data_IF_923118065602
#
_entry.id   IF_923118065602
#
_cell.length_a   1.000
_cell.length_b   1.000
_cell.length_c   1.000
_cell.angle_alpha   90.00
_cell.angle_beta   90.00
_cell.angle_gamma   90.00
#
_symmetry.space_group_name_H-M   'P 1'
#
loop_
_entity.id
_entity.type
_entity.pdbx_description
1 polymer ?
#
# COMPACT_ATOMS: atom_id res chain seq x y z
N UNK A 1 65.96 -8.19 22.73
CA UNK A 1 65.46 -9.19 21.68
C UNK A 1 64.12 -8.45 21.88
N UNK A 2 62.95 -8.54 21.05
CA UNK A 2 61.92 -8.16 21.11
C UNK A 2 60.62 -8.76 21.28
N UNK A 3 60.28 -9.58 22.35
CA UNK A 3 59.12 -10.41 21.95
C UNK A 3 57.72 -10.71 20.72
N UNK A 4 57.56 -11.84 20.31
CA UNK A 4 56.79 -11.46 19.02
C UNK A 4 55.40 -10.79 19.24
N UNK A 5 55.09 -9.75 18.75
CA UNK A 5 53.56 -9.50 18.96
C UNK A 5 52.42 -9.91 18.97
N UNK A 6 52.08 -9.99 19.61
CA UNK A 6 50.69 -11.84 19.66
C UNK A 6 49.97 -10.86 18.83
N UNK A 7 48.98 -12.04 17.81
CA UNK A 7 47.82 -11.44 16.79
C UNK A 7 46.84 -10.38 17.52
N UNK A 8 46.40 -9.25 16.57
CA UNK A 8 45.83 -8.29 16.97
C UNK A 8 44.06 -8.75 17.06
N UNK A 9 43.55 -8.48 18.50
CA UNK A 9 41.87 -9.03 18.17
C UNK A 9 41.17 -7.96 17.23
N UNK A 10 41.40 -8.72 15.97
CA UNK A 10 40.16 -7.56 15.28
C UNK A 10 38.67 -7.55 16.09
N UNK A 11 37.99 -6.80 16.56
CA UNK A 11 36.45 -7.18 16.82
C UNK A 11 35.61 -7.26 15.86
N UNK A 12 34.96 -8.73 15.95
CA UNK A 12 34.50 -9.14 14.61
C UNK A 12 32.55 -8.02 14.65
N UNK A 13 32.29 -7.99 14.39
CA UNK A 13 30.73 -7.77 13.84
C UNK A 13 30.00 -8.81 14.12
N UNK A 14 28.99 -8.80 14.88
CA UNK A 14 27.97 -9.61 14.87
C UNK A 14 27.10 -10.12 13.58
N UNK A 15 26.59 -11.04 13.62
CA UNK A 15 25.75 -11.81 12.02
C UNK A 15 24.41 -10.70 11.97
N UNK A 16 23.88 -11.02 13.30
CA UNK A 16 22.67 -10.26 13.11
C UNK A 16 23.10 -8.13 12.94
N UNK A 17 23.89 -7.60 13.48
CA UNK A 17 24.43 -6.19 13.30
C UNK A 17 24.20 -5.67 11.67
N UNK A 18 25.14 -7.03 10.98
CA UNK A 18 25.57 -6.94 9.79
C UNK A 18 24.30 -6.87 8.72
N UNK A 19 23.02 -7.45 8.92
CA UNK A 19 22.07 -8.17 8.46
C UNK A 19 21.08 -6.36 8.55
N UNK A 20 21.14 -5.94 10.04
CA UNK A 20 20.38 -4.56 10.18
C UNK A 20 21.17 -3.59 9.52
N UNK A 21 21.99 -3.93 9.35
CA UNK A 21 22.88 -2.76 8.46
C UNK A 21 22.47 -2.80 7.09
N UNK A 22 22.59 -4.24 6.52
CA UNK A 22 21.92 -4.08 5.38
C UNK A 22 20.45 -3.79 4.93
N UNK A 23 19.62 -4.28 5.83
CA UNK A 23 18.61 -3.85 5.55
C UNK A 23 18.67 -2.22 5.58
N UNK A 24 18.61 -1.84 6.21
CA UNK A 24 18.87 0.09 6.32
C UNK A 24 19.13 0.72 5.33
N UNK A 25 20.51 -0.24 4.45
CA UNK A 25 20.79 0.46 3.32
C UNK A 25 19.98 0.08 1.92
N UNK A 26 18.81 -1.08 2.21
CA UNK A 26 18.37 -1.12 1.01
C UNK A 26 17.34 -0.09 0.72
N UNK A 27 16.98 0.56 1.67
CA UNK A 27 15.84 1.95 2.08
C UNK A 27 15.99 2.00 0.86
N UNK A 28 14.94 2.44 0.07
CA UNK A 28 14.68 3.45 -1.53
C UNK A 28 15.78 4.62 -1.20
N UNK A 29 14.98 5.50 -0.04
CA UNK A 29 15.42 6.77 0.20
C UNK A 29 16.86 6.98 1.34
N UNK A 30 17.34 6.04 1.41
CA UNK A 30 18.68 5.74 2.04
C UNK A 30 20.00 5.72 1.53
N UNK A 31 21.15 6.78 1.50
CA UNK A 31 21.71 6.22 1.11
C UNK A 31 23.16 5.57 1.63
N UNK A 32 23.31 4.77 1.62
CA UNK A 32 24.72 3.74 2.01
C UNK A 32 26.06 4.79 2.65
N UNK A 33 25.85 5.28 2.27
CA UNK A 33 27.21 6.74 2.74
C UNK A 33 26.85 7.05 4.45
N UNK A 34 25.27 7.44 4.49
CA UNK A 34 24.60 8.02 5.66
C UNK A 34 24.53 6.90 6.76
N UNK A 35 24.37 5.79 6.09
CA UNK A 35 23.99 4.56 7.02
C UNK A 35 25.33 3.97 7.63
N UNK A 36 26.23 4.27 7.19
CA UNK A 36 27.85 3.53 7.03
C UNK A 36 28.23 4.72 7.88
N UNK A 37 27.85 6.59 8.30
CA UNK A 37 28.22 7.32 9.20
C UNK A 37 27.40 7.41 10.45
N UNK A 38 26.56 6.67 10.42
CA UNK A 38 25.26 6.78 11.88
C UNK A 38 25.63 5.73 12.78
N UNK A 39 26.12 4.40 11.90
CA UNK A 39 26.45 3.07 12.74
C UNK A 39 28.06 3.36 12.67
N UNK A 40 28.84 4.22 12.49
CA UNK A 40 30.53 4.30 12.78
C UNK A 40 30.81 3.29 12.26
N UNK A 41 30.65 2.58 10.72
CA UNK A 41 31.24 1.84 9.72
C UNK A 41 31.84 2.19 8.43
N UNK A 42 32.99 2.00 8.44
CA UNK A 42 33.53 2.03 7.01
C UNK A 42 32.47 1.69 5.78
N UNK A 43 31.89 2.79 4.33
CA UNK A 43 30.82 2.65 3.64
C UNK A 43 31.24 1.65 2.96
N UNK A 44 32.72 1.04 2.76
CA UNK A 44 32.84 -0.81 2.16
C UNK A 44 32.45 -1.70 2.55
N UNK A 45 32.30 -1.62 3.43
CA UNK A 45 31.89 -2.90 4.47
C UNK A 45 29.88 -2.83 4.27
N UNK A 46 29.77 -1.87 4.23
CA UNK A 46 28.36 -2.05 3.59
C UNK A 46 28.32 -3.08 2.62
N UNK A 47 29.19 -2.40 1.74
CA UNK A 47 29.02 -3.00 -0.20
C UNK A 47 29.43 -4.52 0.08
N UNK A 48 29.98 -4.69 0.88
CA UNK A 48 30.74 -6.21 1.26
C UNK A 48 29.53 -7.16 2.22
N UNK A 49 29.07 -6.91 2.81
CA UNK A 49 28.06 -7.01 3.19
C UNK A 49 26.53 -7.61 2.58
N UNK A 50 26.00 -6.32 1.60
CA UNK A 50 25.16 -6.32 0.91
C UNK A 50 25.86 -7.39 -0.12
N UNK A 51 26.96 -7.56 -0.60
CA UNK A 51 26.94 -8.62 -1.42
C UNK A 51 26.74 -9.96 -0.86
N UNK A 52 26.98 -10.36 0.55
CA UNK A 52 27.42 -11.40 1.50
C UNK A 52 25.94 -11.69 1.85
N UNK A 53 24.91 -10.92 1.68
CA UNK A 53 23.90 -10.81 2.47
C UNK A 53 22.89 -11.30 0.36
N UNK A 54 23.14 -11.06 -0.76
CA UNK A 54 22.77 -11.48 -1.46
C UNK A 54 23.09 -12.72 -1.98
N UNK A 55 24.23 -13.44 -1.84
CA UNK A 55 25.16 -14.65 -1.71
C UNK A 55 24.24 -15.66 -0.71
N UNK A 56 23.37 -15.05 0.25
CA UNK A 56 23.13 -15.95 1.27
C UNK A 56 23.88 -16.45 2.43
N UNK A 57 24.74 -15.32 2.63
CA UNK A 57 25.90 -16.08 3.91
C UNK A 57 25.83 -15.19 4.88
N UNK A 58 24.97 -13.99 5.37
CA UNK A 58 24.56 -13.37 6.04
C UNK A 58 22.60 -13.59 6.46
N UNK A 59 22.86 -15.08 6.72
CA UNK A 59 21.92 -15.85 7.32
C UNK A 59 21.19 -14.88 9.15
N UNK A 60 20.12 -14.43 9.29
CA UNK A 60 19.92 -14.96 11.04
C UNK A 60 20.37 -15.64 11.41
N UNK A 61 20.66 -15.73 12.81
CA UNK A 61 20.77 -17.31 13.67
C UNK A 61 19.99 -17.69 13.68
N UNK A 62 18.54 -17.45 13.47
CA UNK A 62 17.25 -17.94 13.61
C UNK A 62 16.99 -18.77 12.32
N UNK A 63 17.45 -18.33 10.68
CA UNK A 63 17.67 -19.20 9.81
C UNK A 63 18.76 -20.08 9.28
N UNK A 64 20.03 -19.75 10.08
CA UNK A 64 21.03 -20.42 10.45
C UNK A 64 21.02 -21.54 11.00
N UNK A 65 19.93 -21.28 12.14
CA UNK A 65 19.88 -23.03 12.81
C UNK A 65 18.43 -23.51 12.43
N UNK A 66 17.82 -23.46 11.08
CA UNK A 66 16.63 -24.33 10.87
C UNK A 66 15.58 -23.68 11.51
N UNK A 67 15.89 -22.67 12.93
CA UNK A 67 14.56 -22.48 13.73
C UNK A 67 14.65 -21.12 12.80
N UNK A 68 14.21 -21.25 11.39
CA UNK A 68 13.12 -19.90 10.69
C UNK A 68 12.18 -19.63 11.74
N UNK A 69 12.32 -18.59 12.64
CA UNK A 69 10.64 -17.93 13.52
C UNK A 69 9.63 -18.71 13.18
N UNK A 70 9.01 -19.71 13.13
CA UNK A 70 7.66 -20.09 12.88
C UNK A 70 7.07 -18.96 12.60
N UNK A 71 6.82 -18.99 11.42
CA UNK A 71 5.90 -17.93 10.54
C UNK A 71 4.55 -17.60 11.56
N UNK A 72 4.23 -19.02 12.23
CA UNK A 72 3.55 -18.61 13.43
C UNK A 72 3.50 -17.30 14.22
N UNK A 73 5.17 -17.05 14.86
CA UNK A 73 5.36 -16.02 15.34
C UNK A 73 5.05 -14.49 15.12
N UNK A 74 4.95 -14.41 13.89
CA UNK A 74 4.78 -13.00 13.16
C UNK A 74 3.52 -12.94 12.97
N UNK A 75 3.03 -12.52 14.46
CA UNK A 75 2.08 -12.17 14.67
C UNK A 75 0.57 -12.41 13.77
N UNK A 76 -0.36 -13.27 13.84
CA UNK A 76 -1.54 -13.05 13.36
C UNK A 76 -2.34 -12.35 13.42
N UNK A 77 -2.22 -11.38 14.38
CA UNK A 77 -2.58 -9.62 14.47
C UNK A 77 -2.29 -8.81 13.41
N UNK A 78 -1.26 -8.77 12.42
CA UNK A 78 -0.82 -7.64 11.59
C UNK A 78 -1.84 -8.11 10.02
N UNK A 79 -2.42 -9.44 10.05
CA UNK A 79 -2.40 -10.56 8.89
C UNK A 79 -4.03 -10.26 9.28
N UNK A 80 -4.62 -10.18 10.42
CA UNK A 80 -6.09 -9.97 10.50
C UNK A 80 -6.19 -8.42 10.22
N UNK A 81 -5.53 -7.53 10.72
CA UNK A 81 -5.93 -6.38 10.42
C UNK A 81 -5.61 -5.76 9.05
N UNK A 82 -4.73 -6.41 7.97
CA UNK A 82 -4.75 -6.27 6.95
C UNK A 82 -6.04 -7.11 6.18
N UNK A 83 -6.65 -7.89 6.99
CA UNK A 83 -7.79 -9.07 6.21
C UNK A 83 -8.61 -8.19 6.47
N UNK A 84 -9.14 -7.07 7.97
CA UNK A 84 -10.01 -5.78 7.99
C UNK A 84 -10.09 -5.20 7.24
N UNK A 85 -8.99 -4.30 7.01
CA UNK A 85 -8.45 -3.40 6.45
C UNK A 85 -9.23 -3.56 5.02
N UNK A 86 -9.16 -4.91 4.26
CA UNK A 86 -9.46 -5.17 3.18
C UNK A 86 -10.62 -5.37 3.09
N UNK A 87 -11.06 -5.86 3.78
CA UNK A 87 -12.91 -6.16 3.91
C UNK A 87 -13.53 -4.68 3.99
N UNK A 88 -13.11 -3.69 4.26
CA UNK A 88 -13.22 -2.58 4.76
C UNK A 88 -13.52 -1.35 3.65
N UNK A 89 -12.24 -1.95 2.67
CA UNK A 89 -11.90 -1.34 1.51
C UNK A 89 -13.34 -2.20 0.47
N UNK A 90 -13.55 -3.58 0.22
CA UNK A 90 -14.63 -3.83 -0.47
C UNK A 90 -15.45 -3.34 -0.06
N UNK A 91 -15.94 -3.43 0.97
CA UNK A 91 -17.45 -2.05 1.51
C UNK A 91 -17.44 -0.91 1.54
N UNK A 92 -16.23 -0.05 0.98
CA UNK A 92 -16.49 1.27 0.69
C UNK A 92 -16.87 1.12 -0.74
N UNK A 93 -15.85 0.37 -1.43
CA UNK A 93 -16.10 -0.08 -2.47
C UNK A 93 -17.21 0.02 -3.33
N UNK A 94 -17.78 -0.98 -2.85
CA UNK A 94 -19.97 -1.08 -2.65
C UNK A 94 -20.81 -0.34 -2.30
N UNK A 95 -20.09 0.71 -1.54
CA UNK A 95 -20.90 2.03 -0.93
C UNK A 95 -20.86 2.58 -1.87
N UNK A 96 -19.64 3.07 -2.88
CA UNK A 96 -19.19 3.63 -3.88
C UNK A 96 -20.28 3.61 -4.88
N UNK A 97 -20.33 2.60 -5.31
CA UNK A 97 -20.94 1.70 -6.66
C UNK A 97 -22.94 1.95 -6.05
N UNK A 98 -23.09 1.73 -5.51
CA UNK A 98 -24.51 1.56 -4.88
C UNK A 98 -24.68 3.45 -4.98
N UNK A 99 -23.86 4.48 -4.75
CA UNK A 99 -24.29 5.72 -4.48
C UNK A 99 -24.27 6.56 -5.84
N UNK A 100 -23.29 5.75 -6.98
CA UNK A 100 -23.48 5.97 -8.21
C UNK A 100 -24.43 5.80 -9.20
N UNK A 101 -24.89 4.54 -8.56
CA UNK A 101 -26.17 3.67 -9.34
C UNK A 101 -27.51 4.93 -8.73
N UNK A 102 -27.69 4.86 -7.83
CA UNK A 102 -28.67 6.06 -6.86
C UNK A 102 -28.97 7.32 -7.73
N UNK A 103 -28.05 7.85 -8.12
CA UNK A 103 -27.11 9.11 -8.43
C UNK A 103 -27.73 9.07 -10.23
N UNK A 104 -27.34 8.05 -10.74
CA UNK A 104 -27.91 8.30 -11.71
C UNK A 104 -29.35 7.44 -12.43
N UNK A 105 -30.27 7.26 -11.27
CA UNK A 105 -31.38 6.56 -11.09
C UNK A 105 -32.03 8.11 -11.10
N UNK A 106 -31.54 8.86 -10.04
CA UNK A 106 -32.20 10.26 -10.10
C UNK A 106 -32.38 11.05 -11.24
N UNK A 107 -31.05 11.10 -11.80
CA UNK A 107 -31.01 11.62 -13.39
C UNK A 107 -32.36 11.17 -14.37
N UNK A 108 -32.37 9.84 -13.98
CA UNK A 108 -33.57 9.55 -14.96
C UNK A 108 -34.85 9.94 -14.63
N UNK A 109 -35.56 9.70 -13.70
CA UNK A 109 -36.10 10.47 -13.01
C UNK A 109 -36.09 11.69 -13.30
N UNK A 110 -35.47 12.86 -13.30
CA UNK A 110 -35.26 14.39 -13.15
C UNK A 110 -35.94 14.26 -14.81
N UNK A 111 -35.42 13.81 -16.11
CA UNK A 111 -35.59 13.62 -17.37
C UNK A 111 -36.77 13.21 -17.09
N UNK A 112 -37.25 12.10 -17.12
CA UNK A 112 -39.08 11.54 -17.39
C UNK A 112 -39.96 12.71 -16.46
N UNK A 113 -39.38 13.56 -15.85
CA UNK A 113 -40.51 14.10 -15.39
C UNK A 113 -40.62 15.81 -16.24
N UNK A 114 -39.74 16.09 -16.40
CA UNK A 114 -39.30 17.23 -17.47
C UNK A 114 -40.34 16.78 -18.97
N UNK A 115 -40.58 15.43 -19.50
CA UNK A 115 -40.96 15.11 -20.19
C UNK A 115 -41.89 14.74 -20.03
N UNK A 116 -42.51 14.52 -18.94
CA UNK A 116 -43.88 14.95 -18.77
C UNK A 116 -44.76 15.74 -18.36
N UNK A 117 -43.97 16.74 -17.76
CA UNK A 117 -44.34 17.96 -17.95
C UNK A 117 -44.36 18.29 -19.43
N UNK A 118 -43.60 18.46 -20.46
CA UNK A 118 -43.45 18.65 -21.39
C UNK A 118 -45.06 18.14 -22.12
N UNK A 119 -45.06 17.09 -22.43
CA UNK A 119 -46.00 16.32 -22.94
C UNK A 119 -47.74 17.10 -22.15
N UNK A 120 -47.55 17.00 -20.77
CA UNK A 120 -48.92 17.79 -20.36
C UNK A 120 -48.99 18.84 -20.84
N UNK A 121 -48.47 19.82 -21.11
CA UNK A 121 -47.58 20.76 -21.37
C UNK A 121 -48.73 21.04 -22.64
N UNK A 122 -48.14 20.05 -23.85
CA UNK A 122 -48.22 19.95 -25.30
C UNK A 122 -49.96 19.82 -25.65
N UNK A 123 -50.49 18.69 -24.99
CA UNK A 123 -51.88 17.95 -24.68
C UNK A 123 -52.83 19.40 -24.58
N UNK A 124 -52.84 20.27 -23.22
CA UNK A 124 -53.13 21.31 -23.00
C UNK A 124 -53.40 22.09 -24.14
N UNK A 125 -52.21 22.78 -24.87
CA UNK A 125 -52.36 23.25 -25.72
C UNK A 125 -53.09 22.83 -26.97
N UNK A 126 -52.90 21.60 -27.40
CA UNK A 126 -53.52 21.61 -28.34
C UNK A 126 -55.01 20.91 -27.98
N UNK A 127 -55.56 20.92 -26.87
CA UNK A 127 -57.37 20.80 -26.16
C UNK A 127 -57.73 22.16 -26.46
N UNK A 128 -56.57 23.38 -26.10
CA UNK A 128 -57.05 24.86 -26.14
C UNK A 128 -57.08 25.62 -27.41
N UNK A 129 -55.96 24.99 -28.04
CA UNK A 129 -56.26 25.22 -30.04
C UNK A 129 -57.51 24.71 -30.42
N UNK A 130 -57.59 23.45 -29.98
CA UNK A 130 -59.34 23.28 -30.56
C UNK A 130 -60.60 23.66 -29.97
N UNK A 131 -60.18 24.07 -28.62
CA UNK A 131 -61.55 25.10 -27.85
C UNK A 131 -61.53 26.11 -29.03
N UNK A 132 -61.03 27.29 -29.68
CA UNK A 132 -60.67 28.37 -29.89
C UNK A 132 -60.86 27.52 -31.33
N UNK A 133 -60.65 27.63 -32.06
CA UNK A 133 -61.22 27.32 -33.55
C UNK A 133 -62.46 26.15 -33.80
N UNK A 134 -63.19 25.70 -32.39
CA UNK A 134 -64.49 25.33 -32.69
C UNK A 134 -65.74 26.60 -31.78
N UNK A 135 -65.29 27.61 -31.70
CA UNK A 135 -65.80 28.91 -31.06
C UNK A 135 -66.08 30.30 -31.81
N UNK A 136 -65.04 29.95 -33.37
CA UNK A 136 -65.41 31.30 -34.18
C UNK A 136 -66.15 30.34 -35.48
#
# INVERSE_FOLDING_TARGET
MAAPVGPKKVHRYTVEFKIQAVRLSLHPDIQTQDVARALDIHPFMLSKWKKDYREGKLKPAAEAAGLSLPKVLQAPKRDAEKRALKRQVKQLEAKIEARTAVRALERKLAALEVEHDLLKKAIRFNIERRRRSSSS
#
